data_IF_496626041448
#
_entry.id   IF_496626041448
#
_cell.length_a   1.000
_cell.length_b   1.000
_cell.length_c   1.000
_cell.angle_alpha   90.00
_cell.angle_beta   90.00
_cell.angle_gamma   90.00
#
_symmetry.space_group_name_H-M   'P 1'
#
loop_
_entity.id
_entity.type
_entity.pdbx_description
1 polymer ?
#
# COMPACT_ATOMS: atom_id res chain seq x y z
N UNK A 1 21.51 -7.67 31.85
CA UNK A 1 20.99 -8.26 33.18
C UNK A 1 21.30 -6.78 34.15
N UNK A 2 20.23 -5.87 34.09
CA UNK A 2 20.42 -4.61 35.40
C UNK A 2 18.85 -4.54 35.61
N UNK A 3 18.13 -5.42 36.91
CA UNK A 3 17.48 -5.07 37.29
C UNK A 3 16.73 -4.03 38.18
N UNK A 4 15.57 -3.29 37.69
CA UNK A 4 15.22 -2.25 38.13
C UNK A 4 13.77 -2.09 39.18
N UNK A 5 13.88 -2.95 40.15
CA UNK A 5 12.85 -3.03 41.27
C UNK A 5 12.24 -1.54 41.54
N UNK A 6 10.98 -1.23 41.54
CA UNK A 6 10.13 -0.45 41.95
C UNK A 6 9.12 -0.92 42.71
N UNK A 7 9.29 -0.88 43.92
CA UNK A 7 8.46 -1.11 45.82
C UNK A 7 8.65 0.07 46.03
N UNK A 8 6.80 0.34 46.51
CA UNK A 8 6.40 1.86 46.75
C UNK A 8 5.17 0.11 47.56
N UNK A 9 5.45 0.78 49.08
CA UNK A 9 4.67 0.13 50.04
C UNK A 9 3.37 1.02 50.77
N UNK A 10 2.48 0.67 51.16
CA UNK A 10 1.36 0.85 52.30
C UNK A 10 1.32 2.55 51.86
N UNK A 11 -0.26 3.01 52.57
CA UNK A 11 -0.87 2.54 53.93
C UNK A 11 -2.47 3.19 53.91
N UNK A 12 -3.82 2.60 53.98
CA UNK A 12 -4.79 2.91 55.04
C UNK A 12 -5.94 2.02 54.68
N UNK A 13 -6.48 1.30 55.65
CA UNK A 13 -7.60 0.68 56.30
C UNK A 13 -9.18 1.83 56.74
N UNK A 14 -10.14 2.05 56.31
CA UNK A 14 -10.60 1.98 57.71
C UNK A 14 -12.48 1.33 56.98
N UNK A 15 -12.96 0.54 57.66
CA UNK A 15 -14.51 0.06 58.25
C UNK A 15 -15.83 0.63 57.76
N UNK A 16 -16.24 -0.60 57.47
CA UNK A 16 -17.53 -1.25 57.46
C UNK A 16 -18.87 0.00 57.61
N UNK A 17 -19.69 -0.13 57.11
CA UNK A 17 -21.21 0.24 57.12
C UNK A 17 -22.01 -0.72 56.91
N UNK A 18 -22.95 -2.05 57.27
CA UNK A 18 -23.96 -2.88 57.00
C UNK A 18 -25.02 -1.94 57.14
N UNK A 19 -25.89 -1.79 56.02
CA UNK A 19 -27.27 -1.45 56.23
C UNK A 19 -27.90 -1.99 55.21
N UNK A 20 -29.21 -2.63 55.58
CA UNK A 20 -30.06 -3.03 54.39
C UNK A 20 -31.20 -2.50 54.32
N UNK A 21 -31.62 -2.82 53.09
CA UNK A 21 -33.26 -2.32 53.31
C UNK A 21 -33.85 -3.18 51.99
N UNK A 22 -35.06 -4.03 52.55
CA UNK A 22 -35.53 -4.86 51.76
C UNK A 22 -36.96 -3.92 50.49
N UNK A 23 -36.98 -4.43 49.47
CA UNK A 23 -38.24 -4.86 48.77
C UNK A 23 -38.95 -3.08 47.92
N UNK A 24 -39.06 -3.06 47.06
CA UNK A 24 -39.74 -2.59 46.19
C UNK A 24 -39.85 -2.30 44.64
N UNK A 25 -40.72 -3.02 44.04
CA UNK A 25 -40.44 -3.02 43.10
C UNK A 25 -40.87 -1.74 42.03
N UNK A 26 -39.77 -1.48 41.05
CA UNK A 26 -40.32 -0.07 40.03
C UNK A 26 -39.95 -1.05 38.74
N UNK A 27 -40.84 -1.24 37.68
CA UNK A 27 -40.69 -1.75 36.35
C UNK A 27 -39.73 -1.04 35.81
N UNK A 28 -38.58 -2.11 35.27
CA UNK A 28 -37.36 -1.64 34.69
C UNK A 28 -37.96 -1.69 33.04
N UNK A 29 -38.67 -0.61 32.44
CA UNK A 29 -38.85 0.36 31.21
C UNK A 29 -37.77 1.13 31.20
N UNK A 30 -36.45 0.76 31.12
CA UNK A 30 -35.36 1.14 30.41
C UNK A 30 -35.55 1.04 28.76
N UNK A 31 -35.94 2.07 27.89
CA UNK A 31 -35.65 2.28 26.64
C UNK A 31 -35.34 1.00 25.83
N UNK A 32 -35.96 1.01 25.02
CA UNK A 32 -35.53 -0.58 23.68
C UNK A 32 -34.46 0.31 23.30
N UNK A 33 -33.14 -0.62 23.35
CA UNK A 33 -32.06 -0.51 22.83
C UNK A 33 -32.43 0.12 21.29
N UNK A 34 -32.51 1.35 20.85
CA UNK A 34 -32.12 2.28 19.39
C UNK A 34 -30.94 1.82 18.89
N UNK A 35 -30.69 0.82 19.11
CA UNK A 35 -29.64 -0.01 18.55
C UNK A 35 -30.04 -0.47 16.90
N UNK A 36 -29.56 0.80 15.99
CA UNK A 36 -30.07 0.57 14.85
C UNK A 36 -30.36 -0.54 13.92
N UNK A 37 -30.95 -0.69 12.99
CA UNK A 37 -31.35 -1.79 11.79
C UNK A 37 -29.78 -2.87 12.44
N UNK A 38 -29.73 -3.95 13.03
CA UNK A 38 -28.77 -4.89 13.26
C UNK A 38 -28.20 -5.34 11.89
N UNK A 39 -26.58 -5.26 11.83
CA UNK A 39 -26.02 -4.69 10.42
C UNK A 39 -25.99 -6.63 10.29
N UNK A 40 -26.32 -6.94 8.61
CA UNK A 40 -26.21 -8.27 8.46
C UNK A 40 -24.98 -8.52 9.07
N UNK A 41 -24.51 -9.94 9.26
CA UNK A 41 -23.42 -10.58 9.14
C UNK A 41 -22.39 -10.98 8.34
N UNK A 42 -21.22 -10.72 8.30
CA UNK A 42 -20.10 -10.97 7.07
C UNK A 42 -19.70 -12.24 6.80
N UNK A 43 -18.36 -12.01 6.31
CA UNK A 43 -17.83 -13.47 5.66
C UNK A 43 -16.45 -13.03 6.46
N UNK A 44 -15.55 -13.96 7.07
CA UNK A 44 -14.17 -13.62 6.77
C UNK A 44 -13.66 -12.93 5.50
N UNK A 45 -12.70 -11.87 6.08
CA UNK A 45 -12.05 -11.07 5.03
C UNK A 45 -13.41 -10.33 4.49
N UNK A 46 -14.69 -10.55 4.52
CA UNK A 46 -15.55 -9.37 4.18
C UNK A 46 -16.02 -7.85 5.01
N UNK A 47 -16.23 -7.12 4.48
CA UNK A 47 -16.75 -5.90 4.78
C UNK A 47 -16.91 -5.91 6.13
N UNK A 48 -16.69 -4.30 6.79
CA UNK A 48 -17.86 -4.80 8.05
C UNK A 48 -17.81 -2.79 8.32
N UNK A 49 -18.64 -2.87 9.50
CA UNK A 49 -18.23 -1.36 10.26
C UNK A 49 -18.08 -1.20 11.76
N UNK A 50 -18.27 -2.79 12.31
CA UNK A 50 -18.22 -3.55 13.68
C UNK A 50 -17.84 -4.67 13.76
N UNK A 51 -17.31 -5.20 14.82
CA UNK A 51 -17.01 -6.51 15.54
C UNK A 51 -18.11 -7.72 15.30
N UNK A 52 -18.74 -6.69 15.54
CA UNK A 52 -20.34 -7.96 15.86
C UNK A 52 -20.73 -8.34 14.33
N UNK A 53 -20.44 -7.64 13.29
CA UNK A 53 -20.32 -8.53 12.06
C UNK A 53 -19.37 -9.62 11.67
N UNK A 54 -18.72 -9.62 11.84
CA UNK A 54 -17.82 -10.39 11.95
C UNK A 54 -17.46 -11.57 12.41
N UNK A 55 -17.37 -12.96 11.36
CA UNK A 55 -17.62 -14.31 11.88
C UNK A 55 -16.68 -14.81 12.91
N UNK A 56 -16.86 -15.41 14.00
CA UNK A 56 -15.50 -16.35 14.67
C UNK A 56 -15.80 -15.46 16.06
N UNK A 57 -15.31 -16.06 17.42
CA UNK A 57 -14.73 -15.89 18.69
C UNK A 57 -13.91 -15.01 18.41
N UNK A 58 -13.61 -13.64 19.07
CA UNK A 58 -12.41 -12.95 19.15
C UNK A 58 -12.61 -12.13 17.68
N UNK A 59 -13.32 -12.44 17.00
CA UNK A 59 -13.78 -11.78 15.61
C UNK A 59 -13.14 -10.12 15.55
N UNK A 60 -12.92 -9.34 14.76
CA UNK A 60 -12.63 -8.00 14.99
C UNK A 60 -13.13 -7.31 13.48
N UNK A 61 -13.46 -6.32 13.50
CA UNK A 61 -13.60 -5.21 11.95
C UNK A 61 -12.04 -4.94 11.66
N UNK A 62 -11.47 -4.66 11.00
CA UNK A 62 -10.41 -3.86 10.84
C UNK A 62 -11.52 -2.79 9.82
N UNK A 63 -10.75 -1.04 10.83
CA UNK A 63 -12.10 -0.03 9.95
C UNK A 63 -10.92 0.44 8.89
N UNK A 64 -11.29 1.81 8.38
CA UNK A 64 -10.54 2.41 7.62
C UNK A 64 -9.22 3.26 7.94
N UNK A 65 -9.58 3.59 9.84
CA UNK A 65 -8.43 4.21 10.66
C UNK A 65 -7.35 2.95 10.57
N UNK A 66 -7.80 1.98 10.25
CA UNK A 66 -6.54 0.72 10.61
C UNK A 66 -5.67 0.46 8.77
N UNK A 67 -6.47 1.64 8.34
CA UNK A 67 -6.44 1.20 6.69
C UNK A 67 -6.62 0.12 5.83
N UNK A 68 -8.13 0.06 6.69
CA UNK A 68 -9.12 -0.97 5.59
C UNK A 68 -10.23 -0.46 5.20
N UNK A 69 -10.46 0.41 4.02
CA UNK A 69 -11.48 0.56 3.02
C UNK A 69 -12.75 -0.04 3.46
N UNK A 70 -13.78 0.41 3.37
CA UNK A 70 -15.17 -0.46 3.94
C UNK A 70 -14.64 -1.60 5.19
N UNK A 71 -13.95 -1.69 5.57
CA UNK A 71 -13.69 -2.76 6.62
C UNK A 71 -13.31 -3.67 6.31
N UNK A 72 -12.56 -4.68 7.27
CA UNK A 72 -12.09 -6.42 6.85
C UNK A 72 -12.47 -7.06 8.24
N UNK A 73 -13.64 -7.94 8.08
CA UNK A 73 -13.56 -8.90 8.78
C UNK A 73 -12.17 -9.90 9.35
N UNK A 74 -11.61 -10.06 10.66
CA UNK A 74 -10.41 -11.12 10.65
C UNK A 74 -10.87 -12.22 11.88
N UNK A 75 -10.00 -12.85 11.94
CA UNK A 75 -10.28 -13.09 13.56
C UNK A 75 -8.56 -13.88 13.89
N UNK A 76 -8.59 -13.65 15.11
CA UNK A 76 -7.39 -13.64 15.75
C UNK A 76 -6.92 -15.15 15.43
N UNK A 77 -5.07 -15.81 15.33
CA UNK A 77 -4.71 -16.74 15.32
C UNK A 77 -3.76 -16.85 15.71
N UNK A 78 -3.41 -18.22 15.71
CA UNK A 78 -2.42 -18.88 16.73
C UNK A 78 -1.32 -19.92 15.46
N UNK A 79 -2.38 -20.30 14.71
CA UNK A 79 -2.27 -21.19 13.63
C UNK A 79 -2.61 -20.63 12.13
N UNK A 80 -2.43 -21.14 11.18
CA UNK A 80 -3.38 -20.85 9.91
C UNK A 80 -4.58 -21.46 9.75
N UNK A 81 -4.92 -22.26 10.91
CA UNK A 81 -6.44 -23.24 11.32
C UNK A 81 -7.54 -22.09 11.10
N UNK A 82 -7.73 -21.46 11.87
CA UNK A 82 -8.76 -20.44 12.18
C UNK A 82 -9.04 -19.38 10.57
N UNK A 83 -7.75 -19.71 9.96
CA UNK A 83 -7.97 -18.94 8.50
C UNK A 83 -8.48 -19.14 7.37
N UNK A 84 -8.55 -20.74 7.71
CA UNK A 84 -8.85 -21.57 6.40
C UNK A 84 -10.86 -21.62 6.36
N UNK A 85 -10.58 -20.98 5.15
CA UNK A 85 -11.99 -20.79 4.84
C UNK A 85 -12.13 -20.94 3.17
N UNK A 86 -13.54 -22.04 3.12
CA UNK A 86 -13.64 -22.49 1.84
C UNK A 86 -12.52 -23.63 1.61
N UNK A 87 -11.90 -23.98 1.90
CA UNK A 87 -10.71 -25.07 1.48
C UNK A 87 -9.39 -24.28 0.88
N UNK A 88 -9.03 -22.89 0.93
CA UNK A 88 -8.52 -21.91 0.66
C UNK A 88 -7.52 -21.88 1.50
N UNK A 89 -6.09 -21.88 1.59
CA UNK A 89 -5.37 -21.47 2.38
C UNK A 89 -4.97 -20.30 2.72
N UNK A 90 -5.42 -19.74 3.88
CA UNK A 90 -4.95 -18.46 4.13
C UNK A 90 -3.62 -18.06 5.34
N UNK A 91 -3.44 -16.84 5.23
CA UNK A 91 -1.88 -16.46 6.20
C UNK A 91 -2.82 -16.23 7.79
N UNK A 92 -1.88 -16.86 8.43
CA UNK A 92 -1.41 -16.04 9.92
C UNK A 92 -0.35 -15.41 9.94
N UNK A 93 -0.67 -13.83 10.15
CA UNK A 93 0.28 -12.95 10.11
C UNK A 93 0.10 -12.20 11.20
N UNK A 94 1.17 -11.62 11.72
CA UNK A 94 1.72 -10.16 12.72
C UNK A 94 1.22 -9.42 12.15
N UNK A 95 0.79 -8.05 11.47
CA UNK A 95 1.33 -6.71 11.37
C UNK A 95 2.36 -6.52 11.55
N UNK A 96 3.28 -5.28 11.24
CA UNK A 96 4.08 -4.28 11.80
C UNK A 96 3.61 -3.19 13.32
N UNK A 97 3.61 -3.37 14.29
CA UNK A 97 2.99 -2.64 15.22
C UNK A 97 1.93 -3.62 15.62
N UNK A 98 1.51 -4.55 15.85
CA UNK A 98 0.86 -5.69 16.22
C UNK A 98 1.44 -6.20 17.24
N UNK A 99 0.93 -6.99 18.69
CA UNK A 99 1.17 -7.90 19.01
C UNK A 99 0.63 -9.06 18.79
N UNK A 100 -0.48 -9.49 18.60
CA UNK A 100 -1.25 -10.49 18.01
C UNK A 100 -1.45 -10.63 16.63
N UNK A 101 -1.31 -11.99 16.40
CA UNK A 101 -1.18 -12.49 15.02
C UNK A 101 -3.15 -12.57 14.49
N UNK A 102 -3.26 -12.65 13.41
CA UNK A 102 -4.53 -12.52 12.60
C UNK A 102 -4.70 -13.30 11.02
N UNK A 103 -5.76 -13.92 11.29
CA UNK A 103 -5.75 -13.96 9.64
C UNK A 103 -6.04 -13.36 8.53
N UNK A 104 -5.02 -13.14 7.30
CA UNK A 104 -4.99 -12.33 6.75
C UNK A 104 -5.23 -13.13 4.74
N UNK A 105 -6.07 -12.74 4.35
CA UNK A 105 -6.31 -12.92 3.09
C UNK A 105 -4.92 -13.55 2.00
N UNK A 106 -4.87 -14.77 1.81
CA UNK A 106 -3.87 -14.84 0.78
C UNK A 106 -4.62 -14.31 -0.92
N UNK A 107 -3.24 -13.80 -1.71
CA UNK A 107 -3.75 -13.13 -2.68
C UNK A 107 -2.63 -14.12 -3.63
N UNK A 108 -2.55 -13.94 -4.78
CA UNK A 108 -1.51 -13.93 -6.05
C UNK A 108 -1.20 -13.10 -7.29
N UNK A 109 -2.47 -11.97 -6.98
CA UNK A 109 -2.59 -10.81 -7.68
C UNK A 109 -3.78 -10.07 -6.76
N UNK A 110 -4.18 -8.72 -7.39
CA UNK A 110 -4.82 -8.13 -6.85
C UNK A 110 -6.44 -8.39 -7.08
N UNK A 111 -6.45 -9.17 -8.60
CA UNK A 111 -7.87 -9.89 -8.62
C UNK A 111 -7.80 -10.59 -7.39
N UNK A 112 -7.35 -11.37 -6.64
CA UNK A 112 -7.84 -12.71 -5.75
C UNK A 112 -8.50 -11.61 -4.53
N UNK A 113 -8.33 -10.61 -4.21
CA UNK A 113 -8.45 -9.84 -3.03
C UNK A 113 -10.11 -9.87 -3.39
N UNK A 114 -10.58 -9.98 -4.49
CA UNK A 114 -12.20 -9.86 -4.84
C UNK A 114 -12.75 -8.86 -4.46
N UNK A 115 -12.39 -7.57 -4.04
CA UNK A 115 -12.70 -6.27 -3.48
C UNK A 115 -12.48 -5.04 -4.32
N UNK A 116 -13.08 -3.94 -4.45
CA UNK A 116 -12.19 -2.77 -5.05
C UNK A 116 -11.95 -2.01 -3.37
N UNK A 117 -10.33 -0.90 -4.09
CA UNK A 117 -10.00 -0.89 -2.76
C UNK A 117 -8.85 -1.74 -1.97
N UNK A 118 -8.79 -3.02 -2.58
CA UNK A 118 -7.78 -3.63 -2.17
C UNK A 118 -6.55 -4.25 -3.09
N UNK A 119 -5.74 -4.69 -2.89
CA UNK A 119 -4.46 -4.94 -3.68
C UNK A 119 -3.68 -6.35 -3.19
N UNK A 120 -3.09 -6.99 -3.60
CA UNK A 120 -2.02 -8.09 -3.27
C UNK A 120 -0.97 -7.54 -3.33
N UNK A 121 -0.40 -7.67 -1.96
CA UNK A 121 1.39 -7.20 -1.50
C UNK A 121 1.96 -8.04 -0.85
N UNK A 122 3.37 -7.89 -0.78
CA UNK A 122 4.19 -8.72 0.10
C UNK A 122 4.60 -10.17 -0.53
N UNK A 123 5.35 -11.45 0.20
CA UNK A 123 5.51 -12.17 -0.33
C UNK A 123 5.46 -13.33 1.13
N UNK A 124 4.97 -14.22 1.50
CA UNK A 124 4.32 -14.61 3.30
C UNK A 124 4.44 -16.36 2.24
N UNK A 125 5.23 -16.70 3.33
CA UNK A 125 5.59 -18.10 3.55
C UNK A 125 4.45 -18.74 3.67
N UNK A 126 3.76 -20.02 3.03
CA UNK A 126 4.96 -21.11 2.20
C UNK A 126 4.80 -20.38 0.70
N UNK A 127 3.44 -19.77 0.09
CA UNK A 127 3.88 -18.73 -0.72
C UNK A 127 2.52 -17.55 -1.34
N UNK A 128 2.53 -16.67 -1.88
CA UNK A 128 1.32 -15.87 -2.19
C UNK A 128 1.93 -14.03 -1.56
N UNK A 129 1.17 -13.47 -1.43
CA UNK A 129 1.12 -12.35 -0.97
C UNK A 129 -0.12 -11.98 -0.11
N UNK A 130 -0.41 -10.64 0.52
CA UNK A 130 -1.94 -10.41 1.37
C UNK A 130 -2.39 -9.63 0.78
N UNK A 131 -3.76 -9.47 1.02
CA UNK A 131 -4.63 -8.41 0.74
C UNK A 131 -4.52 -7.62 1.39
N UNK A 132 -4.25 -6.18 1.10
CA UNK A 132 -4.09 -5.02 1.52
C UNK A 132 -4.96 -3.83 0.99
N UNK A 133 -5.58 -3.30 2.45
CA UNK A 133 -6.78 -1.72 1.56
C UNK A 133 -5.42 -0.79 1.45
N UNK A 134 -6.07 -0.35 0.30
CA UNK A 134 -5.83 0.49 -0.59
C UNK A 134 -6.56 1.73 -1.22
N UNK A 135 -6.47 2.78 -1.17
CA UNK A 135 -7.75 3.86 -1.70
C UNK A 135 -7.24 4.56 -2.87
N UNK A 136 -8.14 5.64 -3.51
CA UNK A 136 -7.98 6.38 -4.95
C UNK A 136 -8.29 7.63 -4.47
N UNK A 137 -9.30 7.76 -3.56
CA UNK A 137 -9.87 9.05 -3.01
C UNK A 137 -10.23 8.81 -1.19
N UNK A 138 -10.81 10.04 -0.98
CA UNK A 138 -11.32 10.23 0.49
C UNK A 138 -12.20 9.00 0.67
N UNK A 139 -13.40 8.91 -0.07
CA UNK A 139 -14.64 8.40 -0.04
C UNK A 139 -14.22 6.73 0.02
N UNK A 140 -12.56 6.31 -0.34
CA UNK A 140 -12.60 5.11 0.92
C UNK A 140 -12.24 4.78 1.66
N UNK A 141 -11.60 5.90 1.91
CA UNK A 141 -10.98 6.25 3.95
C UNK A 141 -12.50 5.76 4.95
N UNK A 142 -13.39 6.32 4.80
CA UNK A 142 -14.48 6.11 6.12
C UNK A 142 -13.78 7.11 6.86
N UNK A 143 -14.70 7.34 7.65
CA UNK A 143 -14.75 7.70 9.20
C UNK A 143 -14.04 8.95 9.60
N UNK A 144 -13.59 9.96 8.95
CA UNK A 144 -13.00 11.19 8.54
C UNK A 144 -11.54 11.09 8.12
N UNK A 145 -10.76 9.85 7.92
CA UNK A 145 -10.00 9.55 6.95
C UNK A 145 -9.82 9.95 5.55
N UNK A 146 -8.35 10.19 5.13
CA UNK A 146 -7.98 10.99 3.93
C UNK A 146 -7.34 9.55 3.09
N UNK A 147 -7.33 9.86 2.07
CA UNK A 147 -6.61 9.13 0.92
C UNK A 147 -5.56 9.78 0.69
N UNK A 148 -4.32 9.11 0.95
CA UNK A 148 -2.72 9.76 1.25
C UNK A 148 -2.53 9.30 -0.37
N UNK A 149 -2.84 9.97 -1.42
CA UNK A 149 -2.40 9.84 -2.62
C UNK A 149 -0.55 9.37 -2.97
N UNK A 150 0.34 9.20 -1.99
CA UNK A 150 1.48 9.32 -2.16
C UNK A 150 2.17 7.48 -1.77
N UNK A 151 0.95 6.91 -1.09
CA UNK A 151 0.69 5.62 -0.21
C UNK A 151 0.08 4.78 -0.52
N UNK A 152 -1.12 5.23 -1.48
CA UNK A 152 -2.16 4.54 -1.31
C UNK A 152 -2.76 4.23 -0.42
N UNK A 153 -2.65 4.74 0.96
CA UNK A 153 -3.53 4.39 2.55
C UNK A 153 -4.08 5.32 2.71
N UNK A 154 -5.46 4.44 3.08
CA UNK A 154 -5.95 5.52 4.60
C UNK A 154 -5.18 5.92 5.64
N UNK A 155 -5.28 7.35 5.78
CA UNK A 155 -4.81 8.02 6.93
C UNK A 155 -5.65 9.33 7.62
N UNK A 156 -5.12 9.45 8.78
CA UNK A 156 -5.91 10.22 9.62
C UNK A 156 -5.37 12.14 9.24
N UNK A 157 -4.00 11.80 8.30
CA UNK A 157 -3.56 13.09 7.62
C UNK A 157 -2.94 12.86 6.49
N UNK A 158 -3.05 13.63 5.45
CA UNK A 158 -1.74 13.36 3.99
C UNK A 158 -0.38 13.68 4.73
N UNK A 159 0.20 13.11 4.39
CA UNK A 159 1.95 13.28 4.52
C UNK A 159 2.36 14.78 3.94
N UNK A 160 2.98 15.90 4.62
CA UNK A 160 2.72 17.28 3.93
C UNK A 160 4.14 17.66 3.56
N UNK A 161 5.23 17.01 3.97
CA UNK A 161 6.70 16.68 3.78
C UNK A 161 7.16 15.85 2.68
N UNK A 162 8.12 16.31 2.57
CA UNK A 162 9.17 15.70 1.35
C UNK A 162 8.87 15.83 0.05
N UNK A 163 9.95 15.06 -0.59
CA UNK A 163 9.95 15.29 -2.46
C UNK A 163 8.74 14.43 -2.93
N UNK A 164 8.28 15.11 -4.07
CA UNK A 164 7.12 14.17 -5.08
C UNK A 164 7.57 13.22 -5.61
N UNK A 165 6.57 13.06 -6.25
CA UNK A 165 7.00 11.74 -7.45
C UNK A 165 7.61 12.34 -8.22
N UNK A 166 8.80 11.93 -8.91
CA UNK A 166 9.74 12.74 -9.83
C UNK A 166 10.85 13.58 -9.70
N UNK A 167 10.76 14.13 -8.22
CA UNK A 167 12.11 15.12 -7.67
C UNK A 167 12.98 13.81 -7.26
N UNK A 168 14.17 14.60 -7.08
CA UNK A 168 14.97 13.67 -6.87
C UNK A 168 15.46 13.30 -5.09
N UNK A 169 15.80 12.12 -4.71
CA UNK A 169 15.85 11.37 -3.23
C UNK A 169 17.71 10.93 -3.25
N UNK A 170 18.15 10.82 -1.68
CA UNK A 170 19.20 10.02 -1.25
C UNK A 170 18.63 8.51 -0.95
N UNK A 171 17.39 8.91 -0.27
CA UNK A 171 17.53 7.54 1.22
C UNK A 171 15.53 7.68 0.80
N UNK A 172 14.98 7.09 1.59
CA UNK A 172 13.11 6.50 1.13
C UNK A 172 12.54 7.65 2.14
N UNK A 173 13.22 8.22 3.03
CA UNK A 173 12.90 9.40 3.74
C UNK A 173 12.37 10.48 3.59
N UNK A 174 13.10 11.18 2.63
CA UNK A 174 13.70 12.09 1.88
C UNK A 174 12.30 12.28 0.45
N UNK A 175 11.13 10.94 0.26
CA UNK A 175 10.53 10.99 -0.33
C UNK A 175 9.06 10.97 0.45
N UNK A 176 8.01 11.89 -0.09
CA UNK A 176 6.66 11.85 0.73
C UNK A 176 5.86 10.57 0.79
N UNK A 177 6.30 9.65 -0.20
CA UNK A 177 6.19 7.89 -0.11
C UNK A 177 6.51 7.42 0.48
N UNK A 178 8.17 7.66 1.01
CA UNK A 178 8.84 6.99 1.84
C UNK A 178 9.37 5.62 0.48
N UNK A 179 9.18 6.35 -0.82
CA UNK A 179 10.25 4.89 -2.18
C UNK A 179 10.84 6.26 -2.66
N UNK A 180 12.34 6.21 -2.77
CA UNK A 180 13.05 6.30 -3.09
C UNK A 180 13.88 5.69 -4.38
N UNK A 181 14.02 5.37 -5.95
CA UNK A 181 14.56 4.93 -6.18
C UNK A 181 15.95 5.69 -6.16
N UNK A 182 17.26 5.04 -5.94
CA UNK A 182 18.50 5.35 -5.82
C UNK A 182 19.67 5.30 -6.84
N UNK A 183 20.44 6.83 -6.60
CA UNK A 183 21.30 6.74 -7.72
C UNK A 183 22.36 5.49 -7.88
N UNK A 184 22.40 5.04 -6.60
CA UNK A 184 23.12 3.88 -7.24
C UNK A 184 22.52 2.20 -6.27
N UNK A 185 22.84 1.49 -6.85
CA UNK A 185 21.83 0.39 -6.12
C UNK A 185 23.23 -0.37 -4.82
N UNK A 186 23.19 -1.39 -4.17
CA UNK A 186 24.09 -1.62 -3.14
C UNK A 186 24.82 -2.24 -2.99
N UNK A 187 25.80 -2.26 -4.48
CA UNK A 187 27.27 -2.64 -4.83
C UNK A 187 27.56 -1.11 -4.99
N UNK A 188 27.07 -0.20 -5.09
CA UNK A 188 27.71 1.13 -5.72
C UNK A 188 27.69 1.16 -7.14
N UNK A 189 27.07 0.16 -7.83
CA UNK A 189 26.82 0.70 -9.23
C UNK A 189 25.82 1.79 -9.44
N UNK A 190 25.82 2.83 -10.59
CA UNK A 190 25.00 3.47 -10.54
C UNK A 190 23.48 2.73 -11.26
N UNK A 191 22.52 2.78 -11.00
CA UNK A 191 21.26 2.72 -11.24
C UNK A 191 20.87 3.66 -12.84
N UNK A 192 21.11 5.00 -13.23
CA UNK A 192 20.97 5.62 -13.97
C UNK A 192 19.91 6.95 -13.57
N UNK A 193 19.21 6.37 -12.65
CA UNK A 193 18.59 7.20 -11.92
C UNK A 193 19.27 8.24 -10.84
N UNK A 194 19.97 9.03 -12.10
CA UNK A 194 20.65 10.47 -11.34
C UNK A 194 19.36 11.42 -10.07
N UNK A 195 20.89 11.78 -9.39
CA UNK A 195 20.11 12.59 -7.85
C UNK A 195 19.21 11.74 -7.33
N UNK A 196 19.17 10.40 -7.44
CA UNK A 196 17.47 9.56 -7.52
C UNK A 196 16.36 10.20 -7.80
N UNK A 197 15.43 9.32 -7.44
CA UNK A 197 14.04 9.55 -7.89
C UNK A 197 12.49 9.14 -6.99
N UNK A 198 12.04 10.09 -6.63
CA UNK A 198 10.95 9.75 -5.37
C UNK A 198 9.66 8.99 -6.49
N UNK A 199 9.03 7.92 -6.15
CA UNK A 199 8.11 7.58 -6.75
C UNK A 199 7.11 7.08 -5.68
N UNK A 200 5.58 7.00 -5.89
CA UNK A 200 4.39 6.87 -5.08
C UNK A 200 4.21 5.63 -5.80
N UNK A 201 3.23 4.63 -5.14
CA UNK A 201 2.23 3.36 -5.40
C UNK A 201 0.94 4.09 -5.98
N UNK A 202 0.48 3.05 -6.79
CA UNK A 202 -1.28 2.91 -7.34
C UNK A 202 -1.34 2.26 -7.33
N UNK A 203 -2.87 1.64 -7.72
CA UNK A 203 -3.49 0.69 -8.10
C UNK A 203 -3.60 0.73 -9.38
N UNK A 204 -3.06 -0.80 -10.41
CA UNK A 204 -3.08 -0.92 -11.94
C UNK A 204 -4.71 -0.64 -12.22
N UNK A 205 -4.73 0.44 -12.98
CA UNK A 205 -6.47 0.54 -13.31
C UNK A 205 -7.26 -0.37 -14.57
N UNK A 206 -7.97 -0.71 -14.42
CA UNK A 206 -9.06 -1.63 -15.14
C UNK A 206 -8.22 -1.57 -16.55
N UNK A 207 -8.45 -2.67 -17.45
CA UNK A 207 -8.07 -3.16 -18.53
C UNK A 207 -6.45 -2.93 -18.66
N UNK A 208 -5.41 -2.93 -17.52
CA UNK A 208 -4.28 -3.47 -17.47
C UNK A 208 -3.75 -5.23 -17.97
N UNK A 209 -3.40 -4.97 -19.17
CA UNK A 209 -2.68 -6.87 -19.73
C UNK A 209 -1.40 -6.49 -20.01
N UNK A 210 -0.75 -7.43 -19.83
CA UNK A 210 0.81 -8.05 -20.84
C UNK A 210 1.11 -7.81 -21.94
N UNK A 211 -0.24 -8.46 -22.80
CA UNK A 211 -0.14 -8.05 -24.37
C UNK A 211 -0.64 -6.89 -24.72
N UNK A 212 -1.55 -6.17 -24.25
CA UNK A 212 -2.02 -4.76 -25.13
C UNK A 212 -1.24 -3.77 -24.39
N UNK A 213 -1.28 -4.02 -22.58
CA UNK A 213 -0.83 -3.16 -22.23
C UNK A 213 -2.03 -2.00 -21.50
N UNK A 214 -2.03 -0.84 -21.75
CA UNK A 214 -2.88 -0.30 -21.68
C UNK A 214 -4.07 0.18 -23.03
N UNK A 215 -5.55 0.12 -22.32
CA UNK A 215 -6.65 0.58 -23.53
C UNK A 215 -6.34 2.09 -23.64
N UNK A 216 -6.26 2.82 -24.96
CA UNK A 216 -6.27 4.69 -25.23
C UNK A 216 -4.99 4.46 -25.78
N UNK A 217 -4.95 5.90 -26.22
CA UNK A 217 -3.95 6.60 -26.30
C UNK A 217 -3.11 7.42 -25.55
N UNK A 218 -3.11 6.86 -24.06
CA UNK A 218 -2.43 7.84 -22.76
C UNK A 218 -2.05 6.53 -21.81
N UNK A 219 -1.25 6.78 -20.98
CA UNK A 219 -1.22 6.53 -20.10
C UNK A 219 -2.15 6.87 -18.63
N UNK A 220 -2.72 5.87 -18.24
CA UNK A 220 -3.52 6.21 -17.06
C UNK A 220 -2.89 6.92 -15.79
N UNK A 221 -3.77 7.77 -14.89
CA UNK A 221 -2.99 7.88 -13.98
C UNK A 221 -2.99 7.44 -12.83
N UNK A 222 -4.14 6.18 -12.55
CA UNK A 222 -4.20 5.03 -11.61
C UNK A 222 -4.07 5.81 -10.32
N UNK A 223 -4.46 7.11 -9.74
CA UNK A 223 -4.27 7.09 -8.29
C UNK A 223 -3.24 7.93 -8.37
N UNK A 224 -2.32 8.42 -9.11
CA UNK A 224 -1.03 8.75 -8.67
C UNK A 224 -1.38 10.29 -8.40
N UNK A 225 -0.37 10.63 -7.48
CA UNK A 225 -0.34 11.96 -7.48
C UNK A 225 -0.28 13.23 -8.65
N UNK A 226 -0.74 13.73 -8.72
CA UNK A 226 -0.65 15.54 -9.48
C UNK A 226 -1.17 14.71 -10.64
N UNK A 227 -0.72 14.46 -11.91
CA UNK A 227 -0.44 14.08 -13.07
C UNK A 227 0.48 13.37 -13.52
N UNK A 228 0.88 12.27 -12.63
CA UNK A 228 1.47 10.97 -12.56
C UNK A 228 1.11 10.16 -13.18
N UNK A 229 1.77 9.38 -13.61
CA UNK A 229 1.07 7.98 -14.62
C UNK A 229 1.14 6.72 -13.70
N UNK A 230 1.00 5.98 -13.62
CA UNK A 230 0.26 4.48 -12.84
C UNK A 230 1.08 3.30 -14.00
N UNK A 231 2.27 2.96 -13.82
CA UNK A 231 2.63 1.81 -14.37
C UNK A 231 3.11 0.25 -13.57
N UNK A 232 2.77 -0.69 -14.25
CA UNK A 232 3.11 -2.08 -13.65
C UNK A 232 4.44 -1.79 -12.57
N UNK A 233 4.89 -2.42 -11.43
CA UNK A 233 6.13 -2.40 -10.73
C UNK A 233 7.13 -3.76 -11.45
N UNK A 234 6.43 -4.66 -11.93
CA UNK A 234 6.87 -5.80 -12.12
C UNK A 234 6.22 -6.25 -13.79
N UNK A 235 6.44 -5.68 -15.28
CA UNK A 235 5.46 -6.03 -16.45
C UNK A 235 5.46 -7.83 -16.53
N UNK A 236 6.23 -8.59 -15.55
CA UNK A 236 5.96 -10.02 -16.23
C UNK A 236 4.99 -10.52 -15.45
N UNK A 237 4.84 -9.97 -14.21
CA UNK A 237 4.26 -10.76 -13.39
C UNK A 237 2.66 -9.87 -12.49
N UNK A 238 2.67 -9.14 -13.09
CA UNK A 238 1.47 -7.79 -12.60
C UNK A 238 0.07 -7.86 -13.62
N UNK A 239 -0.82 -8.27 -12.94
CA UNK A 239 -2.17 -7.49 -13.21
C UNK A 239 -2.95 -6.77 -13.27
N UNK A 240 -4.48 -6.29 -13.52
CA UNK A 240 -4.87 -5.46 -13.09
C UNK A 240 -5.23 -5.23 -11.63
N UNK A 241 -5.47 -4.51 -11.19
CA UNK A 241 -5.33 -4.33 -9.71
C UNK A 241 -4.36 -4.08 -8.56
N UNK A 242 -3.22 -4.36 -9.36
CA UNK A 242 -1.94 -5.13 -8.24
C UNK A 242 -1.36 -3.65 -8.08
N UNK A 243 -0.56 -3.39 -7.22
CA UNK A 243 0.26 -2.25 -7.26
C UNK A 243 0.63 -2.07 -8.22
N UNK A 244 1.02 -0.87 -8.04
CA UNK A 244 2.17 -0.08 -9.48
C UNK A 244 2.66 0.79 -8.99
N UNK A 245 3.61 1.67 -9.85
CA UNK A 245 4.59 2.36 -9.39
C UNK A 245 4.13 3.37 -10.15
N UNK A 246 4.21 5.14 -9.44
CA UNK A 246 3.89 6.45 -10.31
C UNK A 246 5.39 6.70 -11.04
N UNK A 247 5.29 7.29 -11.87
CA UNK A 247 6.11 7.95 -12.62
C UNK A 247 5.63 9.30 -12.85
N UNK A 248 6.71 10.41 -13.16
CA UNK A 248 6.51 11.61 -13.69
C UNK A 248 5.92 11.76 -15.41
N UNK A 249 4.83 12.43 -15.10
CA UNK A 249 4.27 12.72 -16.56
C UNK A 249 4.84 13.36 -17.45
N UNK A 250 5.29 13.29 -18.71
CA UNK A 250 6.28 14.10 -19.50
C UNK A 250 5.14 14.30 -20.85
N UNK A 251 5.48 15.15 -21.86
CA UNK A 251 4.85 15.19 -23.21
C UNK A 251 5.85 14.92 -24.53
N UNK A 252 6.88 15.75 -23.65
CA UNK A 252 8.51 15.94 -24.14
C UNK A 252 9.63 15.73 -23.03
N UNK A 253 11.12 15.40 -24.05
CA UNK A 253 12.07 15.68 -23.03
C UNK A 253 12.41 16.33 -22.57
N UNK A 254 12.24 17.73 -22.92
CA UNK A 254 12.30 18.77 -22.29
C UNK A 254 11.11 19.28 -20.82
N UNK A 255 10.51 18.26 -20.71
CA UNK A 255 9.36 17.98 -19.31
C UNK A 255 10.39 17.39 -18.34
N UNK A 256 11.69 16.25 -18.52
CA UNK A 256 12.01 15.85 -17.83
C UNK A 256 13.40 16.23 -17.23
N UNK A 257 13.74 15.97 -16.24
CA UNK A 257 15.12 16.20 -15.69
C UNK A 257 16.15 15.71 -16.63
N UNK A 258 17.43 17.12 -16.46
CA UNK A 258 18.22 16.55 -17.29
C UNK A 258 19.03 14.75 -16.97
N UNK A 259 19.44 14.30 -17.89
CA UNK A 259 19.89 13.04 -17.94
C UNK A 259 18.30 12.00 -17.75
N UNK A 260 17.36 12.86 -17.70
CA UNK A 260 16.06 12.16 -18.02
C UNK A 260 15.31 11.94 -19.82
N UNK A 261 14.88 11.20 -19.78
CA UNK A 261 14.17 11.28 -21.61
C UNK A 261 12.43 10.98 -21.15
N UNK A 262 12.13 11.36 -21.95
CA UNK A 262 10.46 11.15 -21.89
C UNK A 262 9.67 9.90 -22.63
N UNK A 263 9.59 8.63 -21.92
CA UNK A 263 9.13 7.31 -23.40
C UNK A 263 7.67 7.20 -23.02
N UNK A 264 7.45 7.33 -24.79
CA UNK A 264 6.12 6.89 -24.74
C UNK A 264 5.59 5.64 -25.57
N UNK A 265 6.67 4.66 -25.94
CA UNK A 265 6.98 3.80 -26.61
C UNK A 265 7.35 2.49 -25.56
N UNK A 266 6.07 1.53 -25.39
CA UNK A 266 6.22 0.19 -24.53
C UNK A 266 6.22 -0.97 -25.41
N UNK A 267 7.41 -1.68 -25.44
CA UNK A 267 7.39 -2.77 -25.73
C UNK A 267 6.78 -3.91 -25.62
N UNK A 268 5.82 -4.71 -26.32
CA UNK A 268 4.72 -5.61 -25.66
C UNK A 268 5.36 -7.17 -25.58
N UNK A 269 4.88 -7.52 -24.89
CA UNK A 269 5.31 -9.68 -24.59
C UNK A 269 4.58 -10.25 -26.09
N UNK A 270 3.89 -9.57 -27.21
CA UNK A 270 3.28 -10.03 -27.99
C UNK A 270 4.48 -9.52 -29.08
N UNK A 271 5.12 -8.99 -28.67
CA UNK A 271 6.56 -8.15 -29.61
C UNK A 271 6.29 -6.86 -30.52
N UNK A 272 5.25 -6.45 -30.49
CA UNK A 272 4.63 -5.57 -31.12
C UNK A 272 5.07 -3.92 -30.03
N UNK A 273 5.12 -2.72 -30.64
CA UNK A 273 4.95 -1.32 -29.06
C UNK A 273 3.75 -0.63 -29.33
N UNK A 274 3.50 -0.12 -28.28
CA UNK A 274 2.45 0.88 -28.10
C UNK A 274 3.09 1.76 -27.96
N UNK A 275 2.42 2.89 -28.74
CA UNK A 275 2.71 4.14 -28.53
C UNK A 275 1.39 4.96 -27.74
N UNK A 276 2.04 5.92 -26.87
CA UNK A 276 1.17 6.95 -25.95
C UNK A 276 1.47 8.14 -25.99
N UNK A 277 0.72 9.39 -25.99
CA UNK A 277 0.12 10.75 -25.90
C UNK A 277 1.30 11.19 -24.93
N UNK A 278 1.27 10.92 -24.18
CA UNK A 278 1.92 10.84 -22.97
C UNK A 278 2.90 10.23 -22.65
N UNK A 279 3.88 10.13 -21.74
CA UNK A 279 5.67 9.49 -21.71
C UNK A 279 5.51 9.47 -19.92
N UNK A 280 6.60 8.70 -19.86
CA UNK A 280 6.60 9.09 -18.44
C UNK A 280 8.71 9.20 -18.22
N UNK A 281 9.22 9.94 -17.76
CA UNK A 281 9.93 10.33 -17.18
C UNK A 281 11.45 8.90 -16.93
N UNK A 282 12.04 9.25 -17.87
CA UNK A 282 13.13 7.65 -17.37
C UNK A 282 14.23 7.87 -17.31
N UNK A 283 15.78 7.45 -16.94
CA UNK A 283 16.88 7.65 -17.23
C UNK A 283 17.53 7.30 -18.72
N UNK A 284 17.70 7.97 -19.42
CA UNK A 284 18.05 8.51 -20.68
C UNK A 284 19.56 7.83 -21.21
N UNK A 285 19.97 7.24 -22.34
CA UNK A 285 21.09 7.34 -22.88
C UNK A 285 21.56 8.86 -22.47
N UNK A 286 22.95 8.70 -22.05
CA UNK A 286 23.58 10.35 -21.68
C UNK A 286 25.05 10.05 -22.36
N UNK A 287 24.90 9.49 -23.49
CA UNK A 287 25.74 9.72 -24.75
C UNK A 287 25.07 10.34 -25.52
N UNK A 288 23.53 10.62 -25.68
CA UNK A 288 22.63 11.64 -26.13
C UNK A 288 22.07 13.14 -25.95
N UNK A 289 21.95 12.20 -24.26
CA UNK A 289 21.06 13.67 -23.50
C UNK A 289 21.92 14.47 -22.58
N UNK A 290 23.85 13.43 -22.53
CA UNK A 290 23.90 14.36 -21.43
C UNK A 290 23.74 13.71 -20.27
N UNK A 291 24.60 14.38 -19.01
CA UNK A 291 24.59 14.24 -17.83
C UNK A 291 24.52 15.64 -16.89
N UNK A 292 23.56 15.40 -15.83
CA UNK A 292 23.38 16.54 -14.83
C UNK A 292 24.77 16.96 -13.95
N UNK A 293 25.03 18.03 -13.65
CA UNK A 293 26.02 18.70 -12.64
C UNK A 293 26.26 17.41 -11.84
N UNK A 294 28.01 17.08 -11.86
CA UNK A 294 28.51 16.38 -10.85
C UNK A 294 28.52 14.57 -11.16
N UNK A 295 27.56 14.62 -12.49
CA UNK A 295 27.49 13.19 -12.87
C UNK A 295 28.22 12.64 -14.42
N UNK A 296 28.53 11.90 -14.41
CA UNK A 296 29.64 11.20 -15.69
C UNK A 296 29.14 10.19 -16.54
N UNK A 297 29.22 10.43 -17.73
CA UNK A 297 28.13 8.97 -18.02
C UNK A 297 28.86 7.77 -18.52
N UNK A 298 28.55 6.50 -17.72
CA UNK A 298 29.20 5.43 -18.09
C UNK A 298 28.47 4.13 -17.87
N UNK A 299 28.89 3.49 -18.91
CA UNK A 299 28.54 2.11 -19.59
C UNK A 299 28.50 1.12 -18.36
N UNK A 300 27.17 0.64 -18.21
CA UNK A 300 26.79 -0.52 -17.48
C UNK A 300 25.79 -1.52 -17.87
N UNK A 301 26.37 -2.69 -17.62
CA UNK A 301 25.89 -4.12 -18.10
C UNK A 301 24.25 -4.26 -17.82
N UNK A 302 23.31 -4.06 -18.16
CA UNK A 302 22.34 -4.46 -17.74
C UNK A 302 21.87 -6.23 -17.47
N UNK A 303 20.68 -6.88 -16.46
CA UNK A 303 20.86 -8.12 -16.31
C UNK A 303 20.82 -9.09 -17.40
N UNK A 304 20.55 -8.08 -18.62
CA UNK A 304 20.24 -9.09 -19.91
C UNK A 304 21.34 -9.00 -20.69
N UNK A 305 22.45 -8.66 -20.57
CA UNK A 305 23.35 -8.51 -20.83
C UNK A 305 24.29 -6.98 -21.52
N UNK A 306 23.18 -6.11 -21.80
CA UNK A 306 22.91 -5.05 -22.93
C UNK A 306 23.79 -4.06 -22.48
N UNK A 307 25.09 -3.43 -23.05
CA UNK A 307 25.44 -2.30 -22.54
C UNK A 307 24.19 -1.14 -22.34
N UNK A 308 24.00 -0.33 -21.25
CA UNK A 308 23.57 0.50 -21.84
C UNK A 308 24.51 1.87 -20.91
N UNK A 309 24.51 2.87 -21.30
CA UNK A 309 25.26 4.46 -21.25
C UNK A 309 24.06 4.90 -20.04
N UNK A 310 24.64 5.29 -18.89
CA UNK A 310 23.97 5.69 -18.16
C UNK A 310 24.30 7.18 -17.30
N UNK A 311 23.89 7.89 -16.54
CA UNK A 311 24.59 9.24 -15.58
C UNK A 311 24.98 8.06 -14.30
N UNK A 312 26.31 8.69 -13.79
CA UNK A 312 26.67 7.52 -12.44
C UNK A 312 27.56 9.22 -11.48
N UNK A 313 27.66 8.78 -10.82
CA UNK A 313 28.88 9.86 -10.32
C UNK A 313 29.73 8.65 -9.98
#
# INVERSE_FOLDING_TARGET
MITRHFTFLLFSTLLLGLAGCDGGGGTDAGAGDDAGPRLEPSELFGPCEADSQCPGEGAICRTALDGYPGGYCTVPCEDRTPCDVFGVYHHCATREGETQSYCEQRCLNGLDCGRDAYTCAGELPPSGGVCIGVCTSDADCGGGSVCDPYTAACATAVTATGAVTGEPCDTNDDCRSGQCIRDQNTAGQPTGWAEGYCVSSCILPPGYNNNDFFAGDAFPNGGCPGDAICLPADFAQTAQRDLGTCYDQCLADGDCRTGYTCLKEIGLASGGTSTYSNGLCVPGDCSETGCPTGYTCQAVTDSSGNMRNVCGR
#
